data_IF_231035076359
#
_entry.id   IF_231035076359
#
_cell.length_a   1.000
_cell.length_b   1.000
_cell.length_c   1.000
_cell.angle_alpha   90.00
_cell.angle_beta   90.00
_cell.angle_gamma   90.00
#
_symmetry.space_group_name_H-M   'P 1'
#
loop_
_entity.id
_entity.type
_entity.pdbx_description
1 polymer ?
#
# COMPACT_ATOMS: atom_id res chain seq x y z
N UNK A 1 -16.93 -13.83 -3.27
CA UNK A 1 -17.67 -14.73 -3.27
C UNK A 1 -18.41 -14.32 -4.49
N UNK A 2 -19.18 -12.85 -5.29
CA UNK A 2 -19.26 -12.74 -6.45
C UNK A 2 -18.76 -12.63 -7.39
N UNK A 3 -17.42 -12.25 -7.30
CA UNK A 3 -16.68 -11.83 -8.17
C UNK A 3 -15.10 -13.16 -8.39
N UNK A 4 -14.53 -13.45 -9.99
CA UNK A 4 -13.37 -14.69 -9.86
C UNK A 4 -12.54 -14.08 -8.99
N UNK A 5 -11.57 -14.66 -8.64
CA UNK A 5 -10.31 -14.41 -7.34
C UNK A 5 -9.26 -15.50 -8.34
N UNK A 6 -8.74 -14.87 -8.99
CA UNK A 6 -8.04 -15.22 -10.03
C UNK A 6 -6.27 -15.42 -9.96
N UNK A 7 -5.78 -14.76 -8.87
CA UNK A 7 -4.68 -14.67 -8.74
C UNK A 7 -3.17 -14.00 -9.43
N UNK A 8 -3.94 -13.47 -10.72
CA UNK A 8 -3.31 -13.13 -11.63
C UNK A 8 -2.63 -13.89 -12.51
N UNK A 9 -2.79 -15.16 -12.32
CA UNK A 9 -2.34 -16.41 -13.09
C UNK A 9 -3.45 -17.45 -14.23
N UNK A 10 -2.69 -17.32 -15.28
CA UNK A 10 -3.48 -18.43 -16.07
C UNK A 10 -3.85 -19.51 -15.69
N UNK A 11 -3.32 -20.13 -14.70
CA UNK A 11 -3.95 -21.85 -13.91
C UNK A 11 -4.76 -21.54 -12.86
N UNK A 12 -5.23 -20.39 -12.49
CA UNK A 12 -6.47 -19.72 -11.37
C UNK A 12 -7.59 -19.47 -12.24
N UNK A 13 -7.45 -19.23 -13.99
CA UNK A 13 -8.91 -18.81 -14.52
C UNK A 13 -9.68 -19.20 -14.43
N UNK A 14 -10.99 -17.99 -14.14
CA UNK A 14 -12.45 -19.19 -13.97
C UNK A 14 -12.60 -18.77 -12.39
N UNK A 15 -11.21 -19.26 -11.52
CA UNK A 15 -11.32 -19.54 -9.90
C UNK A 15 -12.20 -18.73 -9.33
N UNK A 16 -13.92 -19.11 -8.64
CA UNK A 16 -14.45 -18.19 -7.98
C UNK A 16 -14.65 -18.90 -6.73
N UNK A 17 -14.53 -18.50 -4.98
CA UNK A 17 -14.16 -18.72 -3.98
C UNK A 17 -15.46 -18.53 -3.83
N UNK A 18 -15.93 -19.24 -2.66
CA UNK A 18 -17.26 -19.56 -2.02
C UNK A 18 -17.78 -18.04 -1.00
N UNK A 19 -16.73 -18.10 -0.33
CA UNK A 19 -17.02 -16.89 0.57
C UNK A 19 -16.68 -15.54 0.29
N UNK A 20 -16.51 -14.10 1.21
CA UNK A 20 -15.62 -13.35 1.07
C UNK A 20 -14.10 -13.41 2.15
N UNK A 21 -13.59 -13.02 1.32
CA UNK A 21 -12.43 -12.64 2.54
C UNK A 21 -12.80 -11.59 3.52
N UNK A 22 -12.20 -11.91 4.82
CA UNK A 22 -12.50 -11.37 6.04
C UNK A 22 -12.62 -9.64 6.03
N UNK A 23 -11.61 -9.40 5.01
CA UNK A 23 -11.81 -7.77 4.58
C UNK A 23 -12.70 -7.69 3.55
N UNK A 24 -13.48 -7.95 2.94
CA UNK A 24 -14.23 -7.80 2.06
C UNK A 24 -15.57 -7.74 2.89
N UNK A 25 -15.74 -8.88 3.53
CA UNK A 25 -16.96 -8.68 4.46
C UNK A 25 -17.13 -7.79 5.66
N UNK A 26 -15.33 -7.00 6.13
CA UNK A 26 -15.76 -6.03 6.65
C UNK A 26 -16.56 -4.87 6.18
N UNK A 27 -15.94 -4.50 4.82
CA UNK A 27 -15.95 -3.55 4.17
C UNK A 27 -17.63 -3.06 3.81
N UNK A 28 -18.10 -4.71 3.07
CA UNK A 28 -19.44 -4.60 3.32
C UNK A 28 -20.61 -4.28 4.09
N UNK A 29 -19.81 -4.87 5.31
CA UNK A 29 -21.19 -4.63 6.71
C UNK A 29 -20.94 -3.18 6.99
N UNK A 30 -19.66 -2.16 6.46
CA UNK A 30 -19.42 -0.66 6.73
C UNK A 30 -20.24 -0.25 5.39
N UNK A 31 -20.98 -1.25 4.55
CA UNK A 31 -22.07 -0.36 3.60
C UNK A 31 -20.78 -0.13 2.23
N UNK A 32 -20.02 -0.38 2.12
CA UNK A 32 -18.98 -0.08 1.08
C UNK A 32 -19.59 -1.15 -0.36
N UNK A 33 -19.94 -0.38 -1.29
CA UNK A 33 -19.85 -1.01 -2.55
C UNK A 33 -18.85 -1.92 -2.96
N UNK A 34 -18.84 -2.78 -3.57
CA UNK A 34 -17.48 -3.37 -4.16
C UNK A 34 -17.51 -3.48 -5.39
N UNK A 35 -16.86 -2.43 -6.13
CA UNK A 35 -16.96 -2.40 -7.03
C UNK A 35 -16.51 -3.68 -8.65
N UNK A 36 -15.33 -4.00 -8.41
CA UNK A 36 -14.35 -4.94 -9.18
C UNK A 36 -13.48 -5.84 -8.27
N UNK A 37 -12.76 -6.31 -9.28
CA UNK A 37 -11.28 -6.72 -9.10
C UNK A 37 -10.25 -6.48 -9.71
N UNK A 38 -9.50 -5.91 -8.86
CA UNK A 38 -7.92 -4.79 -9.84
C UNK A 38 -6.72 -6.02 -9.96
N UNK A 39 -5.86 -5.82 -11.20
CA UNK A 39 -4.93 -6.81 -11.32
C UNK A 39 -3.95 -6.58 -10.28
N UNK A 40 -3.47 -7.97 -9.90
CA UNK A 40 -2.54 -8.48 -9.00
C UNK A 40 -1.58 -8.88 -10.53
N UNK A 41 0.06 -8.67 -9.69
CA UNK A 41 0.86 -9.83 -10.26
C UNK A 41 0.53 -11.30 -10.17
N UNK A 42 1.20 -12.29 -11.13
CA UNK A 42 0.54 -13.53 -10.93
C UNK A 42 1.69 -13.80 -9.15
N UNK A 43 0.56 -14.55 -8.48
CA UNK A 43 0.02 -14.74 -7.17
C UNK A 43 1.15 -13.83 -6.19
N UNK A 44 1.27 -12.38 -6.60
CA UNK A 44 1.64 -11.14 -5.88
C UNK A 44 3.31 -11.47 -6.13
N UNK A 45 3.59 -11.93 -7.30
CA UNK A 45 5.34 -12.00 -6.91
C UNK A 45 5.79 -11.26 -8.16
N UNK A 46 6.87 -11.56 -8.61
CA UNK A 46 7.78 -10.53 -9.85
C UNK A 46 7.44 -10.39 -11.31
N UNK A 47 6.26 -10.92 -11.57
CA UNK A 47 6.05 -11.12 -12.85
C UNK A 47 5.15 -9.44 -13.42
N UNK A 48 5.58 -8.98 -14.25
CA UNK A 48 4.64 -7.98 -14.57
C UNK A 48 3.36 -7.72 -14.86
N UNK A 49 2.52 -7.17 -14.36
CA UNK A 49 1.58 -7.11 -14.86
C UNK A 49 1.20 -6.26 -15.93
N UNK A 50 0.21 -6.42 -16.85
CA UNK A 50 -0.11 -5.64 -18.12
C UNK A 50 -0.98 -3.95 -17.66
N UNK A 51 -1.19 -4.20 -16.37
CA UNK A 51 -1.38 -2.68 -15.76
C UNK A 51 -0.51 -1.44 -16.40
N UNK A 52 -0.69 -0.28 -16.34
CA UNK A 52 -0.03 0.85 -16.99
C UNK A 52 -0.05 1.85 -15.52
N UNK A 53 0.92 2.88 -15.83
CA UNK A 53 0.95 3.98 -14.73
C UNK A 53 0.03 5.24 -15.30
N UNK A 54 -1.09 5.72 -14.19
CA UNK A 54 -1.74 6.69 -14.75
C UNK A 54 -1.34 8.26 -15.44
N UNK A 55 -0.30 7.95 -14.80
CA UNK A 55 0.74 9.50 -14.88
C UNK A 55 1.75 9.33 -16.18
N UNK A 56 1.93 8.34 -16.32
CA UNK A 56 2.64 8.01 -17.68
C UNK A 56 2.25 6.29 -18.28
N UNK A 57 1.76 6.47 -19.03
CA UNK A 57 1.41 4.75 -19.64
C UNK A 57 2.44 4.19 -20.28
N UNK A 58 3.59 4.53 -20.34
CA UNK A 58 4.68 4.10 -20.74
C UNK A 58 6.02 3.01 -19.95
N UNK A 59 4.97 3.79 -18.36
CA UNK A 59 5.63 3.05 -17.32
C UNK A 59 4.92 2.33 -16.40
N UNK A 60 5.65 1.61 -15.51
CA UNK A 60 5.16 0.29 -15.02
C UNK A 60 4.15 1.23 -13.69
N UNK A 61 2.74 0.89 -13.19
CA UNK A 61 2.50 1.42 -11.95
C UNK A 61 3.03 0.96 -10.69
N UNK A 62 4.13 -0.19 -10.50
CA UNK A 62 4.80 -0.95 -9.78
C UNK A 62 3.87 -2.20 -9.46
N UNK A 63 4.28 -2.75 -8.53
CA UNK A 63 2.93 -4.22 -8.28
C UNK A 63 3.97 -4.96 -6.79
N UNK A 64 3.23 -5.85 -5.95
CA UNK A 64 2.12 -6.74 -6.69
C UNK A 64 0.66 -5.99 -6.78
N UNK A 65 0.06 -5.09 -6.63
CA UNK A 65 -1.18 -4.33 -6.08
C UNK A 65 -1.03 -3.42 -7.20
N UNK A 66 -0.83 -4.06 -8.23
CA UNK A 66 -0.54 -2.95 -9.51
C UNK A 66 -1.80 -1.75 -10.01
N UNK A 67 -2.98 -2.72 -10.09
CA UNK A 67 -4.35 -2.57 -10.13
C UNK A 67 -4.84 -1.46 -9.51
N UNK A 68 -4.44 -1.99 -8.25
CA UNK A 68 -5.13 -1.14 -6.99
C UNK A 68 -4.61 0.31 -6.93
N UNK A 69 -3.20 0.41 -7.12
CA UNK A 69 -2.57 1.63 -6.79
C UNK A 69 -3.56 2.67 -8.10
N UNK A 70 -2.76 1.89 -9.38
CA UNK A 70 -3.43 2.62 -10.64
C UNK A 70 -4.71 3.33 -10.61
N UNK A 71 -5.70 2.44 -10.35
CA UNK A 71 -7.10 2.69 -10.07
C UNK A 71 -7.73 3.66 -9.09
N UNK A 72 -6.49 3.82 -8.16
CA UNK A 72 -6.91 5.00 -7.26
C UNK A 72 -6.88 6.37 -7.94
N UNK A 73 -5.26 6.23 -8.32
CA UNK A 73 -4.40 7.47 -8.85
C UNK A 73 -5.19 8.19 -10.22
N UNK A 74 -5.78 7.16 -11.24
CA UNK A 74 -7.21 6.95 -11.92
C UNK A 74 -8.00 7.86 -11.79
N UNK A 75 -8.60 7.81 -10.06
CA UNK A 75 -9.77 8.39 -10.47
C UNK A 75 -11.03 7.55 -10.57
N UNK A 76 -10.65 5.94 -10.72
CA UNK A 76 -11.81 5.47 -10.80
C UNK A 76 -12.89 4.86 -9.54
N UNK A 77 -11.85 5.03 -8.34
CA UNK A 77 -12.17 4.41 -7.04
C UNK A 77 -11.67 5.12 -6.14
N UNK A 78 -12.09 5.87 -5.30
CA UNK A 78 -11.39 6.40 -3.92
C UNK A 78 -10.39 5.72 -2.94
N UNK A 79 -10.94 4.22 -2.76
CA UNK A 79 -10.15 3.48 -2.21
C UNK A 79 -10.41 2.11 -2.62
N UNK A 80 -9.05 1.33 -2.30
CA UNK A 80 -8.35 -0.03 -2.79
C UNK A 80 -7.79 -0.38 -1.69
N UNK A 81 -7.74 -1.82 -2.01
CA UNK A 81 -7.48 -2.80 -1.14
C UNK A 81 -6.40 -3.80 -2.17
N UNK A 82 -4.68 -3.64 -1.24
CA UNK A 82 -3.61 -4.86 -1.84
C UNK A 82 -2.98 -5.64 -0.41
N UNK A 83 -2.22 -6.20 -1.12
CA UNK A 83 -0.99 -6.94 -0.24
C UNK A 83 0.43 -6.59 -0.10
N UNK A 84 1.31 -6.58 0.87
CA UNK A 84 2.39 -6.60 0.95
C UNK A 84 3.11 -7.49 1.33
N UNK A 85 4.23 -8.31 0.86
CA UNK A 85 4.97 -9.49 1.37
C UNK A 85 6.30 -8.61 1.51
N UNK A 86 6.89 -7.87 0.54
CA UNK A 86 7.76 -6.88 0.16
C UNK A 86 7.62 -5.72 -0.09
N UNK A 87 7.23 -4.90 -1.26
CA UNK A 87 6.96 -3.91 -1.08
C UNK A 87 5.61 -3.67 -1.85
N UNK A 88 4.74 -4.46 -1.91
CA UNK A 88 3.87 -4.19 -2.97
C UNK A 88 2.36 -3.16 -2.39
N UNK A 89 2.34 -2.96 -1.55
CA UNK A 89 1.48 -2.05 -1.23
C UNK A 89 2.55 -0.34 -1.43
N UNK A 90 3.57 0.25 -0.69
CA UNK A 90 4.44 1.19 -0.57
C UNK A 90 5.09 1.71 -2.04
N UNK A 91 5.27 0.44 -2.88
CA UNK A 91 6.18 0.74 -3.89
C UNK A 91 4.87 1.26 -5.11
N UNK A 92 3.70 0.18 -5.26
CA UNK A 92 2.97 1.33 -6.19
C UNK A 92 2.11 2.10 -5.90
N UNK A 93 2.03 2.34 -4.56
CA UNK A 93 1.74 3.98 -4.23
C UNK A 93 2.49 4.91 -4.43
N UNK A 94 3.73 4.57 -4.21
CA UNK A 94 4.51 6.07 -4.40
C UNK A 94 4.59 5.94 -5.91
N UNK A 95 5.01 5.08 -6.63
CA UNK A 95 4.93 5.26 -8.45
C UNK A 95 3.68 5.65 -8.73
N UNK A 96 2.57 5.29 -8.12
CA UNK A 96 1.08 5.85 -8.89
C UNK A 96 0.95 7.22 -8.23
N UNK A 97 1.79 7.71 -7.11
CA UNK A 97 1.47 9.13 -6.41
C UNK A 97 0.20 9.34 -5.97
N UNK A 98 -0.05 7.74 -4.77
CA UNK A 98 -1.58 7.87 -4.21
C UNK A 98 -1.06 7.68 -3.21
N UNK A 99 -1.53 7.91 -2.05
CA UNK A 99 -1.42 7.09 -0.02
C UNK A 99 -1.94 6.07 -0.28
N UNK A 100 -0.93 5.13 0.36
CA UNK A 100 -0.30 3.68 0.42
C UNK A 100 -0.25 3.42 2.15
N UNK A 101 -0.67 2.63 2.75
CA UNK A 101 -0.51 1.95 3.89
C UNK A 101 -0.31 0.72 4.18
N UNK A 102 0.73 0.17 4.62
CA UNK A 102 0.76 -1.19 5.37
C UNK A 102 0.94 -1.07 6.46
N UNK A 103 -0.14 -1.04 7.50
CA UNK A 103 -0.19 -1.38 8.98
C UNK A 103 0.63 -2.04 9.31
N UNK A 104 0.96 -2.10 10.24
CA UNK A 104 1.37 -3.34 11.94
C UNK A 104 1.33 -4.46 11.57
N UNK A 105 1.87 -5.65 11.27
CA UNK A 105 1.45 -7.25 11.29
C UNK A 105 0.47 -7.19 12.30
N UNK A 106 -0.88 -8.77 11.61
CA UNK A 106 -1.56 -8.55 11.98
C UNK A 106 -2.53 -7.46 12.19
N UNK A 107 -2.70 -6.14 11.93
CA UNK A 107 -3.60 -5.31 12.27
C UNK A 107 -5.20 -5.56 11.66
N UNK A 108 -4.87 -6.18 10.28
CA UNK A 108 -5.88 -6.65 9.18
C UNK A 108 -5.63 -7.47 8.96
N UNK A 109 -7.00 -8.87 9.29
CA UNK A 109 -6.84 -9.81 9.04
C UNK A 109 -6.63 -10.35 7.47
N UNK A 110 -5.99 -11.58 7.29
CA UNK A 110 -5.56 -11.73 6.29
C UNK A 110 -6.64 -12.91 5.67
N UNK A 111 -7.81 -13.53 6.59
CA UNK A 111 -8.47 -15.10 5.81
C UNK A 111 -9.00 -14.44 4.94
N UNK A 112 -8.72 -15.60 3.75
CA UNK A 112 -9.34 -15.60 2.38
C UNK A 112 -8.44 -14.74 1.38
N UNK A 113 -7.42 -14.25 2.11
CA UNK A 113 -6.42 -13.76 0.84
C UNK A 113 -4.99 -15.15 0.84
N UNK A 114 -4.78 -14.57 -0.46
CA UNK A 114 -3.59 -15.28 -0.96
C UNK A 114 -2.43 -15.33 -0.27
N UNK A 115 -1.86 -16.44 0.53
CA UNK A 115 -0.50 -16.49 1.31
C UNK A 115 0.16 -16.64 0.54
N UNK A 116 1.25 -15.65 0.27
CA UNK A 116 2.65 -15.86 -0.47
C UNK A 116 3.48 -16.26 0.61
N UNK A 117 3.41 -15.48 1.82
CA UNK A 117 4.45 -15.79 2.69
C UNK A 117 4.12 -15.56 4.27
N UNK A 118 4.12 -17.05 5.24
CA UNK A 118 3.93 -17.21 6.58
C UNK A 118 3.58 -15.93 7.52
N UNK A 119 4.78 -15.04 7.53
CA UNK A 119 5.60 -14.14 8.17
C UNK A 119 5.34 -12.67 7.54
N UNK A 120 5.82 -12.54 5.86
CA UNK A 120 5.37 -11.35 5.66
C UNK A 120 4.21 -10.84 4.97
N UNK A 121 3.36 -11.39 4.66
CA UNK A 121 2.25 -11.14 4.08
C UNK A 121 1.81 -9.91 4.61
N UNK A 122 1.21 -8.54 4.27
CA UNK A 122 0.00 -7.81 4.86
C UNK A 122 -1.01 -7.41 4.20
N UNK A 123 -2.17 -7.15 4.78
CA UNK A 123 -3.24 -6.61 3.95
C UNK A 123 -3.15 -5.02 3.96
N UNK A 124 -2.63 -4.31 2.64
CA UNK A 124 -2.66 -3.06 3.01
C UNK A 124 -3.93 -1.84 2.35
N UNK A 125 -3.59 -0.29 2.07
CA UNK A 125 -5.05 -0.06 1.28
C UNK A 125 -4.20 0.87 0.91
N UNK A 126 -4.90 1.86 -0.09
CA UNK A 126 -4.84 2.50 -0.97
C UNK A 126 -5.92 3.64 -1.06
N UNK A 127 -5.72 5.21 -0.82
CA UNK A 127 -6.40 6.01 -1.10
C UNK A 127 -6.09 7.51 -2.00
N UNK A 128 -7.04 8.13 -2.39
CA UNK A 128 -6.70 9.47 -2.98
C UNK A 128 -6.36 10.57 -2.08
N UNK A 129 -6.73 10.50 -0.62
CA UNK A 129 -6.44 11.29 0.35
C UNK A 129 -6.09 11.06 1.48
N UNK A 130 -5.69 10.97 2.90
CA UNK A 130 -5.39 11.12 3.49
C UNK A 130 -6.86 10.69 4.52
N UNK A 131 -7.97 11.31 4.16
CA UNK A 131 -9.28 11.17 5.34
C UNK A 131 -9.66 9.72 4.79
N UNK A 132 -9.42 9.95 3.42
CA UNK A 132 -10.02 8.26 2.89
C UNK A 132 -9.03 7.32 3.42
N UNK A 133 -7.89 7.34 3.52
CA UNK A 133 -6.89 6.32 3.88
C UNK A 133 -6.87 5.94 5.45
N UNK A 134 -7.59 7.30 6.28
CA UNK A 134 -8.26 6.64 7.95
C UNK A 134 -9.24 5.88 7.69
N UNK A 135 -10.55 6.68 7.15
CA UNK A 135 -11.69 5.77 6.61
C UNK A 135 -11.32 4.50 6.12
N UNK A 136 -10.52 3.51 5.63
CA UNK A 136 -10.93 2.34 4.99
C UNK A 136 -9.99 1.64 6.05
N UNK A 137 -8.72 2.35 6.26
CA UNK A 137 -7.95 2.12 7.92
C UNK A 137 -9.03 1.18 8.80
N UNK A 138 -9.70 2.37 10.09
CA UNK A 138 -10.66 2.09 10.49
C UNK A 138 -11.40 1.32 10.70
N UNK A 139 -12.39 0.71 9.09
CA UNK A 139 -13.28 -0.40 8.55
C UNK A 139 -12.58 -1.51 8.99
N UNK A 140 -11.09 -1.60 8.46
CA UNK A 140 -10.35 -2.82 8.19
C UNK A 140 -9.09 -3.47 9.62
N UNK A 141 -8.93 -2.45 10.22
CA UNK A 141 -8.06 -2.69 11.76
C UNK A 141 -8.81 -3.38 12.80
N UNK A 142 -8.70 -4.80 13.13
CA UNK A 142 -9.30 -4.90 14.38
C UNK A 142 -9.12 -4.16 15.59
N UNK A 143 -8.28 -3.41 15.97
CA UNK A 143 -7.93 -2.60 17.03
C UNK A 143 -7.66 -0.81 16.75
N UNK A 144 -8.26 -0.75 15.47
CA UNK A 144 -7.79 0.62 15.25
C UNK A 144 -9.50 1.34 16.32
N UNK A 145 -9.15 2.20 17.54
CA UNK A 145 -9.72 3.02 18.03
C UNK A 145 -10.47 3.75 17.08
N UNK A 146 -11.66 4.14 17.13
CA UNK A 146 -12.35 5.24 16.52
C UNK A 146 -11.63 6.47 16.28
N UNK A 147 -11.42 7.22 15.25
CA UNK A 147 -10.92 8.16 15.00
C UNK A 147 -9.72 8.51 14.06
N UNK A 148 -8.66 7.72 13.37
CA UNK A 148 -7.96 7.38 12.70
C UNK A 148 -8.19 8.08 11.24
N UNK A 149 -9.55 7.87 10.84
CA UNK A 149 -9.84 9.49 10.01
C UNK A 149 -9.80 10.85 10.31
N UNK A 150 -10.07 10.87 11.08
CA UNK A 150 -10.03 12.47 11.93
C UNK A 150 -8.95 12.81 12.16
N UNK A 151 -7.99 12.02 12.58
CA UNK A 151 -6.57 12.06 12.85
C UNK A 151 -5.15 12.05 12.10
N UNK A 152 -5.93 11.00 10.71
CA UNK A 152 -5.15 11.44 9.61
C UNK A 152 -5.18 13.21 8.47
N UNK A 153 -6.56 13.74 9.27
CA UNK A 153 -6.25 15.19 7.95
C UNK A 153 -6.31 16.20 9.70
N UNK A 154 -6.08 15.62 11.07
CA UNK A 154 -5.80 17.10 11.99
C UNK A 154 -4.24 16.86 11.94
N UNK A 155 -3.91 18.28 11.88
CA UNK A 155 -2.50 18.37 12.13
C UNK A 155 -2.21 17.99 13.84
N UNK A 156 -0.84 17.77 13.83
CA UNK A 156 -0.62 17.34 15.55
C UNK A 156 -0.48 18.32 16.12
N UNK A 157 -0.65 18.31 17.39
CA UNK A 157 -0.43 19.60 18.32
C UNK A 157 0.65 19.78 18.44
N UNK A 158 1.55 19.24 18.42
CA UNK A 158 3.22 19.46 18.31
C UNK A 158 3.47 18.84 16.55
N UNK A 159 4.66 19.73 16.37
CA UNK A 159 5.93 19.72 15.03
C UNK A 159 6.18 18.23 15.54
N UNK A 160 6.19 17.10 14.53
CA UNK A 160 6.19 15.50 14.54
C UNK A 160 8.52 15.82 14.39
N UNK A 161 8.33 14.71 15.69
CA UNK A 161 10.30 14.91 15.54
C UNK A 161 10.39 13.50 14.30
N UNK A 162 11.20 13.79 13.65
CA UNK A 162 11.44 12.68 12.47
C UNK A 162 12.80 12.54 12.55
N UNK A 163 13.20 11.34 12.19
CA UNK A 163 14.65 10.94 12.14
C UNK A 163 15.08 10.54 10.43
N UNK A 164 15.90 11.08 10.06
CA UNK A 164 16.19 10.83 8.41
C UNK A 164 17.80 9.46 8.87
N UNK A 165 17.29 8.08 8.28
CA UNK A 165 18.81 7.60 8.14
C UNK A 165 18.74 7.50 6.91
N UNK A 166 20.44 8.31 6.57
CA UNK A 166 20.76 8.24 5.39
C UNK A 166 21.67 6.90 5.00
N UNK A 167 22.11 6.28 3.63
CA UNK A 167 23.06 5.71 3.51
C UNK A 167 22.33 4.39 3.55
N UNK A 168 20.94 4.50 3.66
CA UNK A 168 20.71 3.19 3.34
C UNK A 168 20.34 3.24 1.77
N UNK A 169 20.64 1.76 0.89
CA UNK A 169 20.48 1.22 0.19
C UNK A 169 21.13 2.26 -0.66
N UNK A 170 22.28 2.99 -0.27
CA UNK A 170 22.92 3.42 -1.09
C UNK A 170 24.16 2.75 -2.20
N UNK A 171 23.72 3.69 -4.02
CA UNK A 171 24.23 3.19 -4.81
C UNK A 171 23.34 2.03 -5.61
N UNK A 172 22.47 1.85 -4.58
CA UNK A 172 21.29 0.90 -6.24
C UNK A 172 19.97 2.22 -5.71
N UNK A 173 19.56 3.32 -4.83
CA UNK A 173 18.31 4.36 -5.24
C UNK A 173 19.05 5.27 -6.58
N UNK A 174 17.82 5.21 -7.23
CA UNK A 174 18.36 6.18 -8.18
C UNK A 174 18.09 7.75 -7.60
N UNK A 175 19.08 8.64 -8.39
CA UNK A 175 19.51 10.12 -7.25
C UNK A 175 17.99 11.02 -7.33
N UNK A 176 16.96 10.66 -8.17
CA UNK A 176 16.15 11.61 -8.19
C UNK A 176 14.95 10.99 -7.28
N UNK A 177 15.28 10.11 -6.21
CA UNK A 177 14.54 9.53 -5.24
C UNK A 177 15.48 10.29 -3.89
N UNK A 178 16.35 10.27 -3.68
CA UNK A 178 17.26 11.38 -2.73
C UNK A 178 16.94 12.70 -3.25
N UNK A 179 16.63 13.33 -4.50
CA UNK A 179 16.99 14.76 -4.68
C UNK A 179 15.34 14.92 -3.87
N UNK A 180 14.38 13.70 -4.15
CA UNK A 180 12.83 14.00 -3.93
C UNK A 180 13.08 14.14 -2.08
N UNK A 181 13.87 13.14 -1.58
CA UNK A 181 13.85 13.02 -0.13
C UNK A 181 14.38 14.65 0.49
N UNK A 182 15.73 14.60 -0.43
CA UNK A 182 15.95 16.07 0.51
C UNK A 182 15.67 17.22 0.27
N UNK A 183 14.95 17.21 -0.82
CA UNK A 183 13.66 18.61 -0.67
C UNK A 183 12.52 18.54 0.19
N UNK A 184 12.00 17.22 0.74
CA UNK A 184 11.43 17.00 2.01
C UNK A 184 11.78 17.17 3.20
N UNK A 185 13.12 16.93 3.19
CA UNK A 185 14.03 17.03 4.51
C UNK A 185 14.39 18.69 4.34
N UNK A 186 14.75 19.51 3.49
CA UNK A 186 14.93 21.19 3.94
C UNK A 186 13.66 21.56 3.78
N UNK A 187 12.12 21.34 3.25
CA UNK A 187 11.04 21.62 3.65
C UNK A 187 10.41 21.48 5.12
N UNK A 188 10.76 20.46 5.56
CA UNK A 188 10.45 20.18 7.16
C UNK A 188 11.22 21.18 8.34
N UNK A 189 12.86 21.03 7.84
CA UNK A 189 13.79 22.05 8.74
C UNK A 189 14.10 21.15 10.08
N UNK A 190 13.94 22.05 11.04
CA UNK A 190 14.35 21.56 12.31
C UNK A 190 13.22 20.41 12.47
N UNK A 191 12.43 20.23 12.30
CA UNK A 191 11.70 18.95 12.64
C UNK A 191 12.23 17.12 12.17
N UNK A 192 13.69 17.56 11.50
CA UNK A 192 14.23 16.31 11.04
C UNK A 192 15.67 16.47 11.65
N UNK A 193 15.97 15.29 12.25
CA UNK A 193 16.99 14.62 12.45
C UNK A 193 18.12 13.71 11.65
N UNK A 194 18.84 14.18 11.05
CA UNK A 194 19.57 13.24 10.41
C UNK A 194 20.76 12.20 10.78
N UNK A 195 20.74 11.39 10.43
CA UNK A 195 22.09 10.25 11.13
C UNK A 195 22.59 9.23 10.13
N UNK A 196 23.59 8.79 10.28
CA UNK A 196 23.66 7.41 9.29
C UNK A 196 22.95 6.19 9.90
N UNK A 197 23.09 5.09 8.80
CA UNK A 197 21.92 4.42 9.11
C UNK A 197 22.78 3.17 10.04
N UNK A 198 22.27 2.65 11.16
CA UNK A 198 23.02 1.91 12.27
C UNK A 198 23.65 0.32 11.17
N UNK A 199 24.73 -0.22 11.32
CA UNK A 199 25.16 -1.16 10.50
C UNK A 199 24.18 -2.56 10.51
N UNK A 200 23.82 -2.73 11.81
CA UNK A 200 22.52 -3.79 11.34
C UNK A 200 21.07 -3.75 10.41
N UNK A 201 21.03 -2.39 10.12
CA UNK A 201 19.72 -1.79 9.06
C UNK A 201 20.56 -1.98 7.81
N UNK A 202 22.18 -1.95 7.93
CA UNK A 202 22.83 -1.95 6.68
C UNK A 202 22.97 -3.86 5.56
N UNK A 203 22.74 -4.45 6.94
CA UNK A 203 22.99 -5.53 6.56
C UNK A 203 21.77 -6.29 5.94
N UNK A 204 20.31 -5.46 6.21
CA UNK A 204 19.31 -6.20 5.50
C UNK A 204 18.89 -5.63 3.89
N UNK A 205 20.18 -4.93 3.21
CA UNK A 205 20.06 -4.54 1.99
C UNK A 205 20.26 -5.39 0.98
#
# INVERSE_FOLDING_TARGET
RDMPTEWGSTVCAGRRPATDAVVVGRLRAAGAVILGKTVTTEFAYLDKAATRNPHNPAFSPGGSSSGSAAAVAAGHVPLAVGTQTGGSVIRPAAFCGVYGLKPSVGSISREGVLQTSQTLDHVGVFAGTLGDLGLISEVLMAEAGQGLAQAAVRPPERPPRLLHYHGLYAGTVAVHVDEGLQRLIAKLGPAVSSRIAPAEIAAYQ
#
